data_IF_918126287718
#
_entry.id   IF_918126287718
#
_cell.length_a   1.000
_cell.length_b   1.000
_cell.length_c   1.000
_cell.angle_alpha   90.00
_cell.angle_beta   90.00
_cell.angle_gamma   90.00
#
_symmetry.space_group_name_H-M   'P 1'
#
loop_
_entity.id
_entity.type
_entity.pdbx_description
1 polymer ?
#
# COMPACT_ATOMS: atom_id res chain seq x y z
N UNK A 1 13.21 30.32 -49.51
CA UNK A 1 12.57 30.23 -48.55
C UNK A 1 11.37 28.51 -48.79
N UNK A 2 11.35 28.26 -50.07
CA UNK A 2 10.93 26.59 -50.25
C UNK A 2 11.35 25.78 -49.90
N UNK A 3 12.69 26.06 -49.50
CA UNK A 3 14.06 25.22 -49.27
C UNK A 3 13.88 24.21 -47.73
N UNK A 4 13.31 25.49 -47.07
CA UNK A 4 13.52 25.76 -45.31
C UNK A 4 11.95 25.00 -44.65
N UNK A 5 11.06 24.86 -45.85
CA UNK A 5 9.75 24.36 -45.59
C UNK A 5 9.88 22.74 -45.47
N UNK A 6 10.44 22.42 -46.80
CA UNK A 6 10.80 21.39 -47.30
C UNK A 6 11.61 20.58 -46.15
N UNK A 7 12.79 21.14 -45.76
CA UNK A 7 13.50 20.72 -44.64
C UNK A 7 12.61 20.05 -43.40
N UNK A 8 11.71 21.07 -42.89
CA UNK A 8 11.05 20.96 -41.68
C UNK A 8 9.76 19.68 -41.89
N UNK A 9 8.90 19.34 -42.92
CA UNK A 9 8.48 19.10 -43.24
C UNK A 9 9.25 17.50 -43.41
N UNK A 10 10.00 17.16 -43.71
CA UNK A 10 11.27 15.82 -43.77
C UNK A 10 11.47 15.65 -42.48
N UNK A 11 12.10 16.71 -41.58
CA UNK A 11 12.24 16.23 -39.93
C UNK A 11 10.98 15.80 -39.20
N UNK A 12 10.44 16.42 -39.61
CA UNK A 12 8.83 16.15 -38.88
C UNK A 12 8.22 15.11 -39.36
N UNK A 13 8.38 14.26 -40.55
CA UNK A 13 8.04 13.27 -40.92
C UNK A 13 9.06 11.91 -40.17
N UNK A 14 10.51 12.00 -40.06
CA UNK A 14 11.41 11.57 -39.60
C UNK A 14 11.42 11.46 -38.08
N UNK A 15 10.80 12.18 -37.36
CA UNK A 15 10.07 12.70 -35.88
C UNK A 15 8.94 11.56 -35.66
N UNK A 16 8.12 11.27 -36.85
CA UNK A 16 6.75 10.64 -36.51
C UNK A 16 7.12 8.78 -36.78
N UNK A 17 8.14 8.95 -37.76
CA UNK A 17 8.57 7.43 -37.73
C UNK A 17 9.66 7.17 -36.99
N UNK A 18 10.50 7.82 -35.98
CA UNK A 18 11.01 7.39 -34.55
C UNK A 18 10.02 6.58 -33.40
N UNK A 19 8.82 7.69 -33.29
CA UNK A 19 7.90 7.53 -32.29
C UNK A 19 7.12 6.23 -32.25
N UNK A 20 7.28 5.62 -33.78
CA UNK A 20 6.76 4.24 -33.99
C UNK A 20 7.32 2.84 -33.37
N UNK A 21 9.07 3.55 -33.68
CA UNK A 21 10.09 2.59 -33.00
C UNK A 21 10.17 2.20 -31.44
N UNK A 22 9.58 3.39 -30.75
CA UNK A 22 9.39 3.20 -29.45
C UNK A 22 8.16 1.79 -28.69
N UNK A 23 7.97 0.89 -29.50
CA UNK A 23 7.68 -0.10 -28.83
C UNK A 23 8.79 -0.79 -27.77
N UNK A 24 7.97 -0.84 -26.92
CA UNK A 24 8.54 -1.16 -25.40
C UNK A 24 9.04 -2.91 -25.84
N UNK A 25 9.97 -3.42 -25.97
CA UNK A 25 10.47 -5.04 -26.32
C UNK A 25 9.47 -5.68 -24.99
N UNK A 26 8.80 -6.32 -24.84
CA UNK A 26 8.06 -7.54 -24.02
C UNK A 26 9.23 -8.42 -22.83
N UNK A 27 8.81 -8.72 -21.91
CA UNK A 27 10.18 -8.73 -20.72
C UNK A 27 9.52 -9.96 -20.03
N UNK A 28 10.38 -10.47 -19.36
CA UNK A 28 9.92 -11.65 -18.18
C UNK A 28 10.41 -11.11 -17.00
N UNK A 29 10.16 -10.98 -15.43
CA UNK A 29 10.92 -10.60 -14.49
C UNK A 29 10.61 -11.97 -13.83
N UNK A 30 11.92 -12.19 -13.16
CA UNK A 30 11.93 -13.30 -12.65
C UNK A 30 11.97 -13.14 -11.16
N UNK A 31 11.89 -14.42 -10.58
CA UNK A 31 11.92 -14.54 -8.80
C UNK A 31 12.85 -13.86 -8.18
N UNK A 32 13.83 -13.47 -8.83
CA UNK A 32 15.29 -13.22 -8.32
C UNK A 32 15.28 -11.58 -8.40
N UNK A 33 14.17 -10.87 -9.41
CA UNK A 33 13.91 -9.63 -9.43
C UNK A 33 14.70 -9.26 -10.35
N UNK A 34 15.22 -10.13 -11.21
CA UNK A 34 15.80 -9.82 -12.87
C UNK A 34 14.70 -9.67 -13.85
N UNK A 35 14.74 -8.88 -14.52
CA UNK A 35 13.80 -8.17 -15.62
C UNK A 35 15.22 -8.50 -16.94
N UNK A 36 14.18 -9.83 -18.12
CA UNK A 36 14.87 -9.79 -18.74
C UNK A 36 14.38 -9.50 -20.23
N UNK A 37 14.65 -8.63 -20.99
CA UNK A 37 14.09 -8.36 -21.92
C UNK A 37 13.99 -9.18 -23.57
N UNK A 38 13.35 -9.30 -24.16
CA UNK A 38 13.13 -10.20 -25.26
C UNK A 38 12.25 -10.61 -25.81
N UNK A 39 11.85 -10.62 -27.11
CA UNK A 39 10.93 -11.83 -27.66
C UNK A 39 10.37 -12.69 -26.75
N UNK A 40 8.90 -12.79 -26.41
CA UNK A 40 8.30 -13.39 -25.27
C UNK A 40 7.24 -14.22 -26.06
N UNK A 41 6.98 -15.57 -25.88
CA UNK A 41 6.60 -16.96 -26.32
C UNK A 41 5.97 -17.74 -25.41
N UNK A 42 4.88 -17.44 -24.52
CA UNK A 42 3.88 -18.53 -23.74
C UNK A 42 3.54 -19.44 -23.95
N UNK A 43 3.73 -20.33 -22.68
CA UNK A 43 3.27 -21.64 -23.48
C UNK A 43 1.87 -22.35 -22.48
N UNK A 44 0.54 -21.18 -22.43
CA UNK A 44 -0.86 -21.83 -21.62
C UNK A 44 -1.16 -23.24 -21.45
N UNK A 45 -0.95 -23.85 -22.34
CA UNK A 45 -1.69 -25.11 -22.66
C UNK A 45 -1.31 -26.24 -22.32
N UNK A 46 0.23 -26.45 -21.69
CA UNK A 46 0.79 -27.31 -20.95
C UNK A 46 0.51 -27.55 -19.53
N UNK A 47 0.84 -29.02 -18.94
CA UNK A 47 0.56 -29.03 -17.22
C UNK A 47 2.02 -27.84 -17.10
N UNK A 48 2.74 -28.30 -17.49
CA UNK A 48 3.80 -27.51 -17.23
C UNK A 48 4.12 -25.75 -17.91
N UNK A 49 3.64 -25.21 -17.48
CA UNK A 49 3.13 -23.82 -17.88
C UNK A 49 4.35 -23.22 -17.79
N UNK A 50 4.87 -22.25 -18.85
CA UNK A 50 6.22 -21.87 -18.65
C UNK A 50 6.22 -20.86 -19.90
N UNK A 51 7.17 -19.85 -19.41
CA UNK A 51 7.47 -18.47 -20.99
C UNK A 51 8.80 -18.95 -21.06
N UNK A 52 9.10 -19.19 -22.58
CA UNK A 52 9.94 -18.64 -23.54
C UNK A 52 10.40 -17.23 -23.31
N UNK A 53 11.75 -17.20 -23.72
CA UNK A 53 12.26 -15.75 -24.10
C UNK A 53 13.33 -15.61 -25.44
N UNK A 54 13.57 -15.20 -25.84
CA UNK A 54 14.39 -14.91 -27.00
C UNK A 54 15.46 -13.51 -26.80
N UNK A 55 16.68 -13.94 -26.40
CA UNK A 55 17.09 -12.68 -26.32
C UNK A 55 17.95 -12.38 -27.87
N UNK A 56 18.88 -11.41 -27.72
CA UNK A 56 19.56 -10.38 -28.91
C UNK A 56 20.28 -10.80 -29.22
N UNK A 57 21.31 -11.93 -28.54
CA UNK A 57 21.76 -13.29 -28.59
C UNK A 57 21.08 -14.43 -29.84
N UNK A 58 20.01 -14.58 -29.77
CA UNK A 58 19.16 -15.55 -30.65
C UNK A 58 18.70 -16.98 -29.35
N UNK A 59 19.70 -16.71 -28.63
CA UNK A 59 19.19 -18.01 -27.44
C UNK A 59 18.47 -17.81 -26.50
N UNK A 60 17.65 -19.01 -26.54
CA UNK A 60 16.25 -19.31 -26.23
C UNK A 60 16.28 -19.39 -24.60
N UNK A 61 15.94 -18.79 -23.71
CA UNK A 61 15.61 -19.55 -22.32
C UNK A 61 14.36 -19.63 -21.97
N UNK A 62 14.50 -20.76 -21.30
CA UNK A 62 12.83 -21.10 -20.77
C UNK A 62 12.47 -21.18 -19.42
N UNK A 63 11.85 -20.59 -19.09
CA UNK A 63 10.82 -19.77 -17.39
C UNK A 63 10.43 -20.81 -16.80
N UNK A 64 10.49 -22.06 -15.66
CA UNK A 64 8.97 -22.51 -15.21
C UNK A 64 8.38 -21.55 -14.84
N UNK A 65 7.32 -21.62 -14.55
CA UNK A 65 5.95 -20.82 -13.95
C UNK A 65 6.68 -20.29 -12.96
N UNK A 66 7.16 -21.33 -11.71
CA UNK A 66 7.89 -20.48 -10.42
C UNK A 66 9.22 -19.81 -10.14
N UNK A 67 9.18 -19.85 -11.30
CA UNK A 67 10.43 -18.87 -11.89
C UNK A 67 9.94 -17.65 -12.60
N UNK A 68 9.09 -17.38 -12.61
CA UNK A 68 8.11 -15.71 -12.75
C UNK A 68 7.19 -15.41 -12.76
N UNK A 69 8.37 -13.82 -11.77
CA UNK A 69 7.35 -13.11 -11.09
C UNK A 69 5.71 -12.50 -12.40
N UNK A 70 6.43 -11.99 -12.99
CA UNK A 70 5.48 -11.30 -14.64
C UNK A 70 6.28 -11.59 -15.16
N UNK A 71 5.36 -11.61 -16.95
CA UNK A 71 5.78 -11.26 -17.97
C UNK A 71 4.99 -10.12 -19.03
N UNK A 72 5.41 -9.52 -19.70
CA UNK A 72 4.74 -8.83 -20.75
C UNK A 72 5.08 -9.57 -22.05
N UNK A 73 3.25 -9.52 -22.20
CA UNK A 73 3.27 -10.29 -24.13
C UNK A 73 2.00 -9.48 -24.69
N UNK A 74 3.09 -8.86 -25.74
CA UNK A 74 1.87 -7.94 -26.78
C UNK A 74 1.00 -6.92 -26.05
N UNK A 75 2.07 -6.29 -25.10
CA UNK A 75 1.26 -5.35 -24.46
C UNK A 75 0.95 -5.62 -23.18
N UNK A 76 0.33 -6.91 -23.13
CA UNK A 76 -0.73 -7.44 -21.77
C UNK A 76 0.37 -7.98 -20.70
N UNK A 77 0.22 -7.75 -19.48
CA UNK A 77 1.35 -8.20 -18.59
C UNK A 77 0.66 -9.66 -17.89
N UNK A 78 1.12 -10.49 -17.09
CA UNK A 78 0.45 -11.49 -16.86
C UNK A 78 1.14 -12.44 -16.00
N UNK A 79 0.44 -13.05 -15.05
CA UNK A 79 1.31 -13.24 -13.17
C UNK A 79 0.84 -14.93 -13.15
N UNK A 80 1.64 -15.49 -12.20
CA UNK A 80 1.44 -16.91 -11.82
C UNK A 80 0.05 -16.28 -10.62
N UNK A 81 -0.69 -16.77 -11.04
CA UNK A 81 -1.59 -16.81 -9.86
C UNK A 81 -2.38 -18.53 -9.61
N UNK A 82 -2.72 -18.31 -7.93
CA UNK A 82 -3.16 -19.49 -8.01
C UNK A 82 -4.65 -19.74 -7.97
N UNK A 83 -5.22 -19.93 -9.21
CA UNK A 83 -6.27 -20.55 -9.25
C UNK A 83 -7.31 -21.35 -8.86
N UNK A 84 -8.68 -21.95 -8.81
CA UNK A 84 -9.26 -22.76 -8.44
C UNK A 84 -8.76 -24.00 -9.24
N UNK A 85 -8.10 -24.44 -9.99
CA UNK A 85 -7.24 -25.75 -10.64
C UNK A 85 -6.26 -25.50 -10.36
N UNK A 86 -5.25 -24.82 -9.36
CA UNK A 86 -4.06 -24.86 -9.50
C UNK A 86 -3.46 -23.79 -9.98
N UNK A 87 -1.75 -23.44 -10.10
CA UNK A 87 -1.48 -21.99 -10.64
C UNK A 87 -1.65 -21.92 -11.93
N UNK A 88 -1.84 -21.00 -12.39
CA UNK A 88 -1.72 -20.56 -13.43
C UNK A 88 -1.10 -19.34 -14.15
N UNK A 89 -0.76 -19.33 -15.31
CA UNK A 89 -0.72 -17.67 -15.50
C UNK A 89 -2.32 -16.77 -16.00
N UNK A 90 -2.43 -15.79 -15.60
CA UNK A 90 -3.39 -14.81 -15.87
C UNK A 90 -2.76 -13.42 -16.06
N UNK A 91 -3.60 -13.15 -17.01
CA UNK A 91 -3.65 -11.76 -17.48
C UNK A 91 -4.19 -10.51 -16.52
N UNK A 92 -3.07 -9.72 -16.46
CA UNK A 92 -3.26 -8.72 -15.44
C UNK A 92 -4.56 -7.62 -15.71
N UNK A 93 -5.62 -7.42 -15.45
CA UNK A 93 -6.68 -6.01 -16.09
C UNK A 93 -6.02 -4.86 -14.92
N UNK A 94 -5.94 -5.32 -13.62
CA UNK A 94 -5.76 -4.28 -12.75
C UNK A 94 -5.38 -5.04 -11.83
N UNK A 95 -4.28 -3.95 -11.18
CA UNK A 95 -3.25 -4.29 -10.32
C UNK A 95 -3.73 -3.89 -8.73
N UNK A 96 -3.40 -4.03 -7.79
CA UNK A 96 -3.75 -3.52 -6.22
C UNK A 96 -3.74 -4.51 -5.37
N UNK A 97 -4.11 -4.35 -3.85
CA UNK A 97 -3.93 -4.60 -2.96
C UNK A 97 -5.30 -6.46 -2.96
N UNK A 98 -6.76 -6.03 -3.94
CA UNK A 98 -7.27 -6.07 -4.96
C UNK A 98 -6.98 -6.71 -5.74
N UNK A 99 -6.80 -7.09 -7.23
CA UNK A 99 -6.11 -7.18 -8.15
C UNK A 99 -7.22 -8.41 -8.90
N UNK A 100 -8.10 -7.30 -10.28
CA UNK A 100 -8.48 -8.18 -11.62
C UNK A 100 -7.62 -9.09 -12.30
N UNK A 101 -7.55 -10.13 -12.33
CA UNK A 101 -6.97 -10.91 -13.51
C UNK A 101 -8.45 -11.39 -14.19
N UNK A 102 -7.76 -11.55 -15.50
CA UNK A 102 -8.55 -12.79 -16.61
C UNK A 102 -7.77 -13.84 -16.78
N UNK A 103 -8.58 -15.26 -17.15
CA UNK A 103 -7.80 -16.41 -17.56
C UNK A 103 -8.52 -17.22 -18.46
N UNK A 104 -7.76 -17.91 -19.11
CA UNK A 104 -8.64 -19.03 -20.18
C UNK A 104 -9.26 -20.10 -19.44
N UNK A 105 -10.64 -20.30 -19.60
CA UNK A 105 -11.65 -20.95 -19.12
C UNK A 105 -11.28 -22.31 -20.09
N UNK A 106 -11.70 -23.29 -19.24
CA UNK A 106 -11.12 -24.52 -19.91
C UNK A 106 -11.68 -24.98 -21.08
N UNK A 107 -10.79 -25.31 -22.13
CA UNK A 107 -10.97 -25.42 -23.74
C UNK A 107 -11.20 -24.60 -24.06
N UNK A 108 -10.41 -23.02 -23.31
CA UNK A 108 -10.94 -22.27 -24.66
C UNK A 108 -9.56 -21.43 -24.43
N UNK A 109 -9.47 -20.58 -25.56
CA UNK A 109 -7.99 -19.99 -26.46
C UNK A 109 -8.43 -18.26 -25.51
N UNK A 110 -9.13 -17.73 -25.16
CA UNK A 110 -9.92 -16.58 -25.10
C UNK A 110 -9.49 -16.31 -23.24
N UNK A 111 -9.19 -15.23 -22.84
CA UNK A 111 -9.14 -14.82 -21.53
C UNK A 111 -10.49 -14.36 -20.93
N UNK A 112 -11.47 -15.36 -20.95
CA UNK A 112 -12.86 -14.64 -20.37
C UNK A 112 -13.21 -14.86 -19.17
N UNK A 113 -12.86 -15.99 -18.45
CA UNK A 113 -12.30 -15.94 -16.68
C UNK A 113 -12.39 -15.15 -16.64
N UNK A 114 -12.91 -14.43 -15.20
CA UNK A 114 -12.64 -13.52 -14.55
C UNK A 114 -12.24 -13.67 -12.78
N UNK A 115 -11.09 -13.21 -12.56
CA UNK A 115 -10.32 -13.58 -11.29
C UNK A 115 -10.13 -12.38 -10.37
N UNK A 116 -10.76 -12.23 -9.33
CA UNK A 116 -10.19 -11.45 -8.32
C UNK A 116 -9.10 -12.04 -7.33
N UNK A 117 -8.00 -11.51 -7.07
CA UNK A 117 -7.05 -12.27 -6.38
C UNK A 117 -6.40 -10.80 -4.71
N UNK A 118 -6.87 -11.45 -3.60
CA UNK A 118 -5.89 -10.29 -2.49
C UNK A 118 -4.55 -10.75 -2.51
N UNK A 119 -4.29 -9.70 -1.98
CA UNK A 119 -2.40 -9.89 -1.60
C UNK A 119 -1.76 -11.23 -1.02
N UNK A 120 -3.04 -11.21 -0.15
CA UNK A 120 -2.54 -12.22 0.91
C UNK A 120 -2.82 -13.57 0.01
N UNK A 121 -2.85 -13.52 -0.83
CA UNK A 121 -3.23 -15.12 -1.76
C UNK A 121 -4.25 -15.68 -2.13
N UNK A 122 -5.71 -15.35 -0.70
CA UNK A 122 -6.61 -15.76 -1.35
C UNK A 122 -7.42 -15.19 -2.48
N UNK A 123 -8.19 -15.82 -3.32
CA UNK A 123 -8.47 -15.43 -4.66
C UNK A 123 -9.96 -15.91 -4.43
N UNK A 124 -10.78 -15.54 -5.44
CA UNK A 124 -12.43 -15.23 -5.95
C UNK A 124 -12.40 -15.49 -7.56
N UNK A 125 -12.97 -16.61 -7.91
CA UNK A 125 -13.21 -16.38 -9.18
C UNK A 125 -14.80 -15.95 -9.29
N UNK A 126 -15.01 -14.80 -10.49
CA UNK A 126 -16.23 -13.99 -10.40
C UNK A 126 -16.98 -14.64 -10.73
N UNK A 127 -18.21 -15.04 -10.21
CA UNK A 127 -19.44 -16.32 -9.84
C UNK A 127 -20.31 -15.54 -10.59
N UNK A 128 -21.00 -16.21 -11.66
CA UNK A 128 -22.20 -15.91 -12.61
C UNK A 128 -23.15 -16.08 -11.73
N UNK A 129 -23.67 -16.73 -10.80
CA UNK A 129 -24.91 -16.64 -9.58
C UNK A 129 -24.36 -16.52 -8.45
N UNK A 130 -25.04 -15.94 -7.62
CA UNK A 130 -24.96 -15.07 -6.26
C UNK A 130 -23.71 -14.37 -6.40
N UNK A 131 -23.25 -13.64 -7.08
CA UNK A 131 -22.36 -12.87 -7.04
C UNK A 131 -22.58 -11.88 -5.88
N UNK A 132 -23.24 -11.26 -5.35
CA UNK A 132 -23.24 -10.41 -4.16
C UNK A 132 -23.00 -11.36 -3.07
N UNK A 133 -23.71 -12.19 -2.61
CA UNK A 133 -23.25 -13.44 -1.59
C UNK A 133 -22.00 -13.38 -1.35
N UNK A 134 -21.26 -13.94 -2.84
CA UNK A 134 -19.85 -14.20 -2.46
C UNK A 134 -18.91 -13.59 -2.15
N UNK A 135 -18.92 -12.02 -2.74
CA UNK A 135 -18.66 -10.50 -2.90
C UNK A 135 -18.37 -9.94 -1.57
N UNK A 136 -19.59 -10.04 -0.84
CA UNK A 136 -20.01 -9.62 0.01
C UNK A 136 -19.28 -10.35 1.72
N UNK A 137 -18.91 -11.66 1.42
CA UNK A 137 -18.30 -12.74 1.94
C UNK A 137 -16.34 -12.27 1.76
N UNK A 138 -16.20 -12.16 0.27
CA UNK A 138 -14.90 -11.78 -0.18
C UNK A 138 -14.29 -10.78 0.48
N UNK A 139 -15.08 -9.63 0.75
CA UNK A 139 -14.68 -8.39 0.74
C UNK A 139 -14.97 -8.06 2.12
N UNK A 140 -15.53 -8.77 3.08
CA UNK A 140 -15.65 -8.71 4.45
C UNK A 140 -14.86 -7.53 5.15
N UNK A 141 -14.00 -7.44 4.76
CA UNK A 141 -13.41 -6.99 5.96
C UNK A 141 -13.24 -5.23 5.44
N UNK A 142 -14.04 -4.91 3.91
CA UNK A 142 -14.41 -3.22 3.40
C UNK A 142 -15.83 -3.45 3.72
N UNK A 143 -16.40 -3.11 5.16
CA UNK A 143 -18.07 -2.43 5.11
C UNK A 143 -18.42 -2.06 3.92
N UNK A 144 -17.93 -0.46 4.02
CA UNK A 144 -18.55 0.25 2.74
C UNK A 144 -18.74 0.14 1.45
N UNK A 145 -17.94 -0.83 0.76
CA UNK A 145 -17.57 -1.61 -0.14
C UNK A 145 -18.53 -2.91 0.01
N UNK A 146 -19.00 -3.53 0.92
CA UNK A 146 -20.29 -4.46 0.75
C UNK A 146 -21.44 -3.70 0.99
N UNK A 147 -21.25 -2.71 1.47
CA UNK A 147 -22.86 -1.84 1.11
C UNK A 147 -23.22 -1.70 0.21
N UNK A 148 -22.43 -0.91 -0.91
CA UNK A 148 -22.54 -0.37 -2.17
C UNK A 148 -22.60 -1.71 -3.23
N UNK A 149 -22.34 -2.94 -3.09
CA UNK A 149 -22.39 -4.20 -3.64
C UNK A 149 -23.97 -4.68 -3.42
N UNK A 150 -23.80 -4.01 -1.66
CA UNK A 150 -25.65 -4.34 -1.21
C UNK A 150 -26.41 -3.75 -2.00
N UNK A 151 -26.72 -2.26 -2.05
CA UNK A 151 -27.56 -1.93 -2.52
C UNK A 151 -27.77 -1.77 -4.14
N UNK A 152 -26.50 -2.58 -4.68
CA UNK A 152 -26.57 -2.80 -5.95
C UNK A 152 -25.88 -2.04 -7.14
N UNK A 153 -25.14 -0.52 -6.13
CA UNK A 153 -23.96 0.54 -6.94
C UNK A 153 -23.31 -0.86 -7.48
N UNK A 154 -22.61 -1.51 -6.75
CA UNK A 154 -21.59 -1.99 -7.28
C UNK A 154 -21.69 -3.53 -7.93
N UNK A 155 -21.97 -4.39 -9.29
CA UNK A 155 -22.32 -5.33 -9.80
C UNK A 155 -21.45 -6.11 -10.26
N UNK A 156 -21.42 -6.95 -10.67
CA UNK A 156 -20.66 -7.91 -11.69
C UNK A 156 -20.25 -6.71 -13.36
N UNK A 157 -20.53 -6.19 -13.66
CA UNK A 157 -19.95 -5.55 -14.59
C UNK A 157 -19.24 -4.37 -14.27
N UNK A 158 -19.24 -4.04 -12.84
CA UNK A 158 -18.32 -2.82 -12.21
C UNK A 158 -17.48 -3.45 -11.43
N UNK A 159 -16.44 -4.27 -12.07
CA UNK A 159 -15.13 -5.09 -11.44
C UNK A 159 -14.21 -4.16 -11.31
N UNK A 160 -13.79 -3.37 -12.57
CA UNK A 160 -12.61 -2.39 -11.92
C UNK A 160 -13.17 -1.27 -10.82
N UNK A 161 -14.23 -0.91 -10.75
CA UNK A 161 -14.31 0.05 -9.62
C UNK A 161 -14.71 -0.91 -8.14
N UNK A 162 -15.28 -1.57 -8.29
CA UNK A 162 -14.99 -2.53 -6.90
C UNK A 162 -13.18 -2.91 -6.53
N UNK A 163 -12.70 -3.00 -7.25
CA UNK A 163 -11.13 -2.74 -7.48
C UNK A 163 -10.42 -1.87 -6.58
N UNK A 164 -10.82 -0.68 -7.22
CA UNK A 164 -10.74 0.51 -6.63
C UNK A 164 -11.62 0.83 -5.38
N UNK A 165 -12.70 0.53 -5.23
CA UNK A 165 -13.64 1.10 -3.96
C UNK A 165 -12.70 -0.04 -2.72
N UNK A 166 -12.62 -0.65 -3.16
CA UNK A 166 -11.60 -1.69 -2.28
C UNK A 166 -9.85 -1.38 -1.62
N UNK A 167 -9.24 -1.24 -2.63
CA UNK A 167 -8.18 -0.59 -2.95
C UNK A 167 -7.82 0.61 -1.70
N UNK A 168 -9.04 1.56 -2.13
CA UNK A 168 -8.89 2.68 -1.57
C UNK A 168 -9.20 2.90 -0.04
N UNK A 169 -10.14 1.45 0.56
CA UNK A 169 -10.68 1.33 1.72
C UNK A 169 -9.58 0.89 2.65
N UNK A 170 -8.53 -0.14 1.80
CA UNK A 170 -7.09 -0.49 2.42
C UNK A 170 -6.67 0.54 2.78
N UNK A 171 -6.12 1.73 1.97
CA UNK A 171 -5.07 2.72 2.05
C UNK A 171 -5.48 3.42 2.95
N UNK A 172 -7.31 3.61 3.02
CA UNK A 172 -7.26 4.65 4.29
C UNK A 172 -7.63 4.09 5.24
N UNK A 173 -7.50 3.02 5.95
CA UNK A 173 -7.15 1.99 6.91
C UNK A 173 -5.77 2.01 7.41
N UNK A 174 -4.72 1.98 6.63
CA UNK A 174 -3.48 2.02 6.78
C UNK A 174 -2.84 3.28 6.92
N UNK A 175 -3.53 4.47 6.39
CA UNK A 175 -3.03 5.80 7.04
C UNK A 175 -3.81 6.24 8.30
N UNK A 176 -4.86 5.57 8.44
CA UNK A 176 -5.49 5.95 9.97
C UNK A 176 -4.19 4.93 11.26
N UNK A 177 -3.98 3.79 10.61
CA UNK A 177 -3.02 3.28 11.80
C UNK A 177 -1.64 3.91 11.80
N UNK A 178 -1.44 4.32 10.68
CA UNK A 178 -0.16 5.16 10.56
C UNK A 178 -0.11 6.71 12.09
N UNK A 179 -0.82 6.94 11.74
CA UNK A 179 -1.47 8.30 12.48
C UNK A 179 -1.77 7.87 13.92
N UNK A 180 -2.35 7.02 14.22
CA UNK A 180 -2.62 6.79 15.59
C UNK A 180 -1.12 5.77 16.19
N UNK A 181 -0.43 5.48 15.84
CA UNK A 181 1.07 5.13 15.77
C UNK A 181 2.19 6.28 16.37
N UNK A 182 1.96 7.39 15.52
CA UNK A 182 2.42 8.56 15.79
C UNK A 182 2.37 9.66 16.50
N UNK A 183 0.40 9.19 16.87
CA UNK A 183 0.37 9.83 18.19
C UNK A 183 0.66 9.44 19.30
N UNK A 184 0.53 7.54 19.62
CA UNK A 184 0.99 7.18 20.75
C UNK A 184 2.63 7.44 21.06
N UNK A 185 3.17 7.54 19.76
CA UNK A 185 4.87 7.57 19.89
C UNK A 185 5.13 9.07 20.28
N UNK A 186 4.08 10.12 20.10
CA UNK A 186 4.32 11.47 20.98
C UNK A 186 4.11 11.19 22.11
N UNK A 187 2.67 11.07 22.24
CA UNK A 187 1.98 10.84 23.44
C UNK A 187 3.13 9.81 25.25
N UNK A 188 3.73 8.81 24.59
CA UNK A 188 5.15 7.94 25.25
C UNK A 188 6.41 8.90 25.42
N UNK A 189 6.80 9.95 24.55
CA UNK A 189 7.84 10.87 24.66
C UNK A 189 7.18 12.01 25.82
N UNK A 190 5.75 12.76 25.66
CA UNK A 190 5.45 13.43 26.85
C UNK A 190 5.89 12.77 28.02
N UNK A 191 5.01 11.54 28.14
CA UNK A 191 5.29 10.72 29.53
C UNK A 191 6.55 10.36 30.05
N UNK A 192 7.07 9.80 28.99
CA UNK A 192 8.83 9.76 29.93
C UNK A 192 9.50 11.14 29.92
N UNK A 193 9.34 12.32 29.53
CA UNK A 193 10.33 13.27 30.22
C UNK A 193 9.52 13.57 31.59
N UNK A 194 7.99 13.75 31.77
CA UNK A 194 7.19 13.43 32.87
C UNK A 194 7.61 12.70 33.88
N UNK A 195 7.73 11.35 33.70
CA UNK A 195 8.73 10.38 34.47
C UNK A 195 9.70 11.14 35.30
N UNK A 196 10.41 11.50 34.27
CA UNK A 196 12.21 11.38 34.10
C UNK A 196 12.21 12.94 35.38
N UNK A 197 11.32 14.17 35.07
CA UNK A 197 11.29 15.37 36.15
C UNK A 197 10.23 14.56 37.69
N UNK A 198 9.54 13.81 37.47
CA UNK A 198 8.95 13.47 38.66
C UNK A 198 9.83 12.72 39.70
N UNK A 199 10.49 11.97 38.62
CA UNK A 199 11.67 10.98 39.40
C UNK A 199 12.73 11.95 40.08
N UNK A 200 12.91 13.20 39.55
CA UNK A 200 14.37 14.22 39.95
C UNK A 200 13.44 14.84 41.47
N UNK A 201 12.24 15.22 41.22
CA UNK A 201 11.44 16.17 42.14
C UNK A 201 11.17 15.24 43.50
N UNK A 202 11.25 13.37 43.39
CA UNK A 202 11.29 12.80 44.15
C UNK A 202 12.45 12.63 44.76
N UNK A 203 13.47 12.84 43.67
CA UNK A 203 14.62 12.34 44.60
C UNK A 203 15.47 13.94 45.43
N UNK A 204 14.91 14.85 45.07
CA UNK A 204 15.53 16.26 45.96
C UNK A 204 14.97 16.25 47.48
N UNK A 205 15.76 16.84 48.20
CA UNK A 205 15.34 17.52 49.74
C UNK A 205 13.91 17.86 49.55
N UNK A 206 13.33 17.79 50.70
CA UNK A 206 11.52 18.22 50.82
C UNK A 206 11.68 19.94 50.55
N UNK A 207 10.82 20.54 49.72
CA UNK A 207 10.89 21.81 49.43
C UNK A 207 9.12 22.23 49.56
N UNK A 208 8.87 23.58 49.63
CA UNK A 208 7.73 24.19 50.08
C UNK A 208 6.70 24.01 48.09
N UNK A 209 6.30 23.17 48.20
CA UNK A 209 5.29 22.69 47.17
C UNK A 209 5.12 22.01 46.15
N UNK A 210 6.46 20.81 47.11
CA UNK A 210 6.90 19.35 46.30
C UNK A 210 5.98 18.43 46.02
N UNK A 211 4.67 18.70 46.81
CA UNK A 211 3.26 17.86 46.41
C UNK A 211 2.54 18.17 45.96
N UNK A 212 2.43 19.77 45.91
CA UNK A 212 1.32 19.99 44.70
C UNK A 212 2.25 19.92 43.21
N UNK A 213 3.60 19.94 43.31
CA UNK A 213 3.94 19.42 42.11
C UNK A 213 4.24 18.19 41.44
N UNK A 214 4.08 17.33 42.39
CA UNK A 214 3.80 16.01 41.84
C UNK A 214 2.39 15.25 41.52
N UNK A 215 1.39 16.18 42.20
CA UNK A 215 0.43 16.23 41.41
C UNK A 215 -0.06 16.51 40.61
N UNK A 216 0.70 18.00 40.11
CA UNK A 216 0.36 18.74 38.83
C UNK A 216 1.12 17.31 37.65
N UNK A 217 2.29 16.90 37.88
CA UNK A 217 2.78 15.98 36.92
C UNK A 217 1.45 14.81 36.78
N UNK A 218 1.44 14.63 38.26
CA UNK A 218 0.66 12.95 37.80
C UNK A 218 -0.49 13.46 37.01
N UNK A 219 -1.41 14.94 36.96
CA UNK A 219 -2.42 15.21 36.30
C UNK A 219 -2.71 15.31 35.08
N UNK A 220 -1.32 15.88 34.65
CA UNK A 220 -1.02 16.40 33.68
C UNK A 220 -0.86 14.92 32.33
N UNK A 221 0.23 13.82 32.67
CA UNK A 221 0.21 12.44 33.02
C UNK A 221 -1.04 11.78 32.54
N UNK A 222 -1.93 11.98 33.53
CA UNK A 222 -3.32 11.52 32.75
C UNK A 222 -4.07 12.16 32.65
N UNK A 223 -4.19 13.19 31.89
CA UNK A 223 -4.46 14.39 30.60
C UNK A 223 -3.62 13.68 29.16
N UNK A 224 -2.75 13.54 29.55
CA UNK A 224 -2.15 13.00 28.00
C UNK A 224 -2.48 11.92 27.72
N UNK A 225 -2.55 10.37 28.93
CA UNK A 225 -2.79 9.43 28.46
C UNK A 225 -4.35 9.53 27.98
N UNK A 226 -5.62 10.40 28.27
CA UNK A 226 -6.99 10.97 27.79
C UNK A 226 -6.83 11.73 26.72
N UNK A 227 -5.54 11.88 26.11
CA UNK A 227 -5.85 12.96 24.80
C UNK A 227 -6.56 14.35 25.14
N UNK A 228 -6.60 14.29 26.21
CA UNK A 228 -7.02 15.97 26.96
C UNK A 228 -6.27 17.13 26.62
N UNK A 229 -6.71 18.08 26.36
CA UNK A 229 -6.02 19.37 26.17
C UNK A 229 -5.69 19.67 27.92
N UNK A 230 -4.50 19.84 27.76
CA UNK A 230 -3.57 20.19 29.39
C UNK A 230 -3.94 21.83 29.40
N UNK A 231 -4.71 22.61 30.54
CA UNK A 231 -5.19 23.30 30.97
C UNK A 231 -3.65 24.03 31.59
N UNK A 232 -3.52 25.86 30.65
CA UNK A 232 -2.14 26.48 30.92
C UNK A 232 -2.08 26.79 32.44
N UNK A 233 -2.80 26.56 33.25
CA UNK A 233 -3.08 26.78 35.09
C UNK A 233 -2.41 25.79 35.46
N UNK A 234 -1.94 24.52 34.71
CA UNK A 234 -1.12 23.31 35.30
C UNK A 234 0.41 23.68 34.77
N UNK A 235 0.42 24.04 33.35
CA UNK A 235 1.49 24.10 32.99
C UNK A 235 2.65 25.33 33.58
N UNK A 236 1.38 26.06 34.19
CA UNK A 236 2.06 28.00 34.92
C UNK A 236 2.50 27.37 36.05
N UNK A 237 1.37 26.10 36.94
CA UNK A 237 1.35 26.05 38.38
C UNK A 237 2.86 25.45 38.36
N UNK A 238 2.90 24.02 37.45
CA UNK A 238 3.88 23.45 37.72
C UNK A 238 5.10 24.05 37.73
N UNK A 239 5.61 24.93 36.54
CA UNK A 239 6.75 26.30 36.45
C UNK A 239 7.24 26.87 37.71
N UNK A 240 6.10 27.53 38.61
CA UNK A 240 6.04 27.88 39.78
C UNK A 240 5.82 27.16 40.71
N UNK A 241 5.79 26.15 40.58
CA UNK A 241 6.34 25.20 42.18
C UNK A 241 7.85 24.18 41.65
N UNK A 242 8.24 24.20 40.44
CA UNK A 242 9.54 24.08 39.78
C UNK A 242 10.27 24.96 39.11
N UNK A 243 10.35 26.19 39.97
CA UNK A 243 10.98 27.18 39.74
C UNK A 243 12.55 27.38 40.32
N UNK A 244 13.06 26.39 40.39
CA UNK A 244 14.05 26.41 41.38
C UNK A 244 15.38 25.67 40.07
N UNK A 245 16.26 26.24 40.42
CA UNK A 245 17.70 25.81 39.38
C UNK A 245 17.82 24.43 39.25
N UNK A 246 18.04 23.86 39.74
CA UNK A 246 18.01 22.14 40.12
C UNK A 246 16.77 21.28 38.88
N UNK A 247 15.91 21.86 38.57
CA UNK A 247 14.47 21.33 38.11
C UNK A 247 14.82 21.52 36.63
N UNK A 248 15.57 23.25 36.54
CA UNK A 248 15.01 23.79 35.03
C UNK A 248 14.95 23.35 34.06
N UNK A 249 16.12 22.31 33.42
CA UNK A 249 16.21 21.41 32.47
C UNK A 249 15.12 20.34 32.09
N UNK A 250 14.99 19.74 33.07
CA UNK A 250 14.20 18.65 32.61
C UNK A 250 13.26 19.06 33.19
N UNK A 251 12.33 20.47 33.51
CA UNK A 251 11.14 21.01 33.46
C UNK A 251 10.92 21.54 32.35
N UNK A 252 12.20 22.09 31.52
CA UNK A 252 12.09 22.87 29.82
C UNK A 252 11.95 21.27 29.18
N UNK A 253 12.48 20.69 29.13
CA UNK A 253 12.25 19.43 28.07
C UNK A 253 11.14 18.63 28.53
N UNK A 254 10.29 18.34 29.63
CA UNK A 254 8.66 17.99 29.53
C UNK A 254 7.72 19.08 29.17
N UNK A 255 8.29 20.21 29.16
CA UNK A 255 7.47 21.21 28.37
C UNK A 255 7.37 21.76 27.26
N UNK A 256 8.63 21.31 26.49
CA UNK A 256 8.98 21.25 25.43
C UNK A 256 8.01 20.23 24.55
N UNK A 257 8.40 18.82 24.74
CA UNK A 257 7.29 17.46 24.75
C UNK A 257 5.87 17.58 25.02
N UNK A 258 5.16 18.30 25.88
CA UNK A 258 3.75 18.91 26.12
C UNK A 258 3.23 19.75 24.74
N UNK A 259 4.14 20.41 24.21
CA UNK A 259 3.63 21.77 23.42
C UNK A 259 3.95 21.35 22.02
#
# INVERSE_FOLDING_TARGET
MKSLSIMQIFSFLILLITLEYAHAQDFVVTTLGDTVRGEVKPLFYSVDKKVQLKGADKKKIVYPMFKVLAFQYKGDIYQPVKGPNGYTFMKLQKAGYLSLYSFQLANQATFDGLFLSRKDGTGLEVPNLSFKKFMKKFLEDCPSVVEQIDNGDLGKKELNEIVDAYNQCVDDRTIDHSKLLAEKEEQSKSITALDILEEKVKSESDFEGKDDALDMIKEIKEKIVKSEKIPNFLLDGLKSSLAQDAFKEELENALKEIN
#
